data_IF_541497035909
#
_entry.id   IF_541497035909
#
_cell.length_a   1.000
_cell.length_b   1.000
_cell.length_c   1.000
_cell.angle_alpha   90.00
_cell.angle_beta   90.00
_cell.angle_gamma   90.00
#
_symmetry.space_group_name_H-M   'P 1'
#
loop_
_entity.id
_entity.type
_entity.pdbx_description
1 polymer ?
#
# COMPACT_ATOMS: atom_id res chain seq x y z
N UNK A 1 39.09 27.05 -51.45
CA UNK A 1 38.69 26.25 -50.42
C UNK A 1 37.44 25.13 -50.62
N UNK A 2 37.32 24.16 -50.89
CA UNK A 2 38.63 23.08 -50.54
C UNK A 2 37.96 22.83 -48.75
N UNK A 3 37.60 21.67 -48.23
CA UNK A 3 37.52 20.90 -47.45
C UNK A 3 36.03 20.44 -46.71
N UNK A 4 35.60 19.05 -47.41
CA UNK A 4 34.21 18.36 -46.74
C UNK A 4 33.77 17.34 -47.18
N UNK A 5 35.17 16.62 -47.59
CA UNK A 5 34.49 15.12 -48.31
C UNK A 5 35.15 13.63 -47.61
N UNK A 6 35.81 14.12 -46.65
CA UNK A 6 36.98 12.65 -46.26
C UNK A 6 36.27 12.06 -44.67
N UNK A 7 35.58 12.74 -44.35
CA UNK A 7 35.40 12.16 -42.65
C UNK A 7 33.93 10.98 -42.81
N UNK A 8 33.57 11.03 -43.91
CA UNK A 8 32.83 9.93 -43.89
C UNK A 8 33.22 8.24 -44.67
N UNK A 9 34.08 8.21 -45.17
CA UNK A 9 34.32 6.89 -45.77
C UNK A 9 35.59 6.32 -44.41
N UNK A 10 36.38 6.57 -43.95
CA UNK A 10 37.05 6.10 -42.81
C UNK A 10 36.09 5.51 -41.24
N UNK A 11 35.01 6.23 -41.03
CA UNK A 11 34.12 5.73 -40.45
C UNK A 11 33.49 3.90 -41.01
N UNK A 12 33.09 3.92 -41.98
CA UNK A 12 32.30 2.81 -42.69
C UNK A 12 33.54 2.00 -42.72
N UNK A 13 34.71 2.09 -42.85
CA UNK A 13 35.49 0.85 -43.30
C UNK A 13 36.48 0.38 -41.54
N UNK A 14 36.22 1.18 -41.04
CA UNK A 14 36.77 0.97 -39.14
C UNK A 14 35.89 -0.30 -38.75
N UNK A 15 34.67 -0.05 -39.48
CA UNK A 15 33.49 -1.04 -38.49
C UNK A 15 33.62 -2.48 -39.19
N UNK A 16 33.76 -2.41 -40.71
CA UNK A 16 34.07 -3.53 -41.28
C UNK A 16 35.52 -4.46 -40.94
N UNK A 17 36.61 -3.70 -40.95
CA UNK A 17 37.47 -4.12 -40.23
C UNK A 17 37.47 -5.13 -38.92
N UNK A 18 36.72 -4.31 -37.78
CA UNK A 18 36.46 -5.04 -36.65
C UNK A 18 35.74 -6.39 -36.51
N UNK A 19 34.48 -6.26 -37.49
CA UNK A 19 33.67 -7.72 -37.85
C UNK A 19 34.83 -8.18 -38.14
N UNK A 20 35.47 -8.44 -38.66
CA UNK A 20 36.61 -9.33 -39.78
C UNK A 20 37.08 -9.68 -38.68
N UNK A 21 38.09 -8.99 -37.75
CA UNK A 21 38.64 -9.40 -36.71
C UNK A 21 37.79 -10.21 -35.72
N UNK A 22 36.75 -10.01 -35.60
CA UNK A 22 35.85 -10.83 -34.37
C UNK A 22 35.44 -12.26 -35.06
N UNK A 23 35.55 -12.04 -36.25
CA UNK A 23 35.28 -13.52 -36.86
C UNK A 23 36.06 -14.16 -37.46
N UNK A 24 37.72 -13.93 -37.49
CA UNK A 24 38.72 -14.40 -37.35
C UNK A 24 39.28 -14.98 -36.06
N UNK A 25 39.00 -14.57 -35.07
CA UNK A 25 39.08 -14.92 -33.88
C UNK A 25 38.31 -16.22 -33.56
N UNK A 26 36.99 -16.10 -34.15
CA UNK A 26 36.31 -17.08 -33.91
C UNK A 26 36.06 -18.16 -34.76
N UNK A 27 37.12 -18.16 -35.68
CA UNK A 27 37.45 -19.10 -36.66
C UNK A 27 38.90 -19.65 -36.02
N UNK A 28 39.64 -19.10 -35.52
CA UNK A 28 41.10 -19.57 -34.48
C UNK A 28 40.56 -20.71 -33.72
N UNK A 29 39.48 -20.37 -32.91
CA UNK A 29 39.54 -21.19 -31.58
C UNK A 29 38.79 -22.24 -32.09
N UNK A 30 38.55 -22.85 -33.55
CA UNK A 30 38.13 -23.62 -34.57
C UNK A 30 38.98 -24.19 -34.95
N UNK A 31 39.82 -24.67 -34.85
CA UNK A 31 41.23 -24.94 -35.12
C UNK A 31 42.11 -25.81 -34.78
N UNK A 32 41.76 -26.26 -33.42
CA UNK A 32 42.51 -27.32 -32.92
C UNK A 32 41.39 -28.94 -32.10
N UNK A 33 40.75 -28.94 -33.84
CA UNK A 33 40.66 -30.67 -33.84
C UNK A 33 41.64 -31.20 -34.14
N UNK A 34 42.82 -31.36 -33.14
CA UNK A 34 43.93 -32.67 -33.27
C UNK A 34 43.28 -33.68 -32.96
N UNK A 35 43.00 -34.45 -34.23
CA UNK A 35 42.92 -36.18 -34.32
C UNK A 35 43.84 -36.49 -33.62
N UNK A 36 43.79 -37.29 -32.42
CA UNK A 36 44.08 -38.22 -31.79
C UNK A 36 43.30 -39.38 -31.43
N UNK A 37 43.92 -40.55 -31.81
CA UNK A 37 43.34 -41.78 -31.66
C UNK A 37 43.16 -41.98 -30.54
N UNK A 38 41.96 -42.47 -29.59
CA UNK A 38 41.58 -42.69 -28.53
C UNK A 38 41.51 -41.49 -27.45
N UNK A 39 40.71 -41.02 -26.82
CA UNK A 39 40.77 -40.31 -26.02
C UNK A 39 38.73 -40.31 -25.75
N UNK A 40 38.51 -41.41 -24.47
CA UNK A 40 37.29 -40.80 -24.08
C UNK A 40 36.41 -39.94 -24.67
N UNK A 41 35.64 -39.34 -24.89
CA UNK A 41 34.88 -38.44 -25.02
C UNK A 41 33.76 -38.39 -22.93
N UNK A 42 34.96 -38.36 -22.33
CA UNK A 42 34.28 -37.83 -21.13
C UNK A 42 33.20 -36.69 -21.10
N UNK A 43 31.62 -37.37 -20.99
CA UNK A 43 31.11 -36.38 -21.00
C UNK A 43 31.24 -35.31 -20.57
N UNK A 44 31.35 -34.66 -21.18
CA UNK A 44 31.74 -32.69 -20.89
C UNK A 44 30.67 -32.15 -19.65
N UNK A 45 29.22 -32.95 -19.17
CA UNK A 45 28.30 -32.85 -18.65
C UNK A 45 28.28 -33.73 -17.23
N UNK A 46 29.24 -34.66 -16.79
CA UNK A 46 29.34 -35.67 -16.22
C UNK A 46 29.40 -35.73 -14.64
N UNK A 47 30.30 -34.20 -14.36
CA UNK A 47 30.41 -33.59 -13.24
C UNK A 47 29.33 -33.10 -12.97
N UNK A 48 28.40 -32.64 -13.77
CA UNK A 48 27.23 -30.79 -13.21
C UNK A 48 26.81 -31.80 -11.93
N UNK A 49 26.89 -30.91 -11.37
CA UNK A 49 25.69 -31.16 -9.54
C UNK A 49 25.00 -29.53 -9.53
N UNK A 50 24.05 -28.90 -10.83
CA UNK A 50 23.28 -27.85 -10.58
C UNK A 50 21.69 -28.42 -10.45
N UNK A 51 20.85 -27.69 -8.67
CA UNK A 51 19.97 -27.99 -9.08
C UNK A 51 19.21 -26.68 -10.24
N UNK A 52 18.35 -27.47 -11.10
CA UNK A 52 17.74 -26.18 -12.28
C UNK A 52 16.32 -25.87 -12.03
N UNK A 53 15.12 -26.87 -11.38
CA UNK A 53 14.23 -26.29 -11.25
C UNK A 53 13.37 -27.24 -9.58
N UNK A 54 13.20 -26.03 -8.78
CA UNK A 54 12.26 -26.70 -7.91
C UNK A 54 10.88 -25.90 -8.34
N UNK A 55 9.73 -27.07 -7.96
CA UNK A 55 8.11 -26.49 -8.11
C UNK A 55 7.83 -27.11 -6.51
N UNK A 56 6.85 -26.17 -6.09
CA UNK A 56 5.94 -26.69 -4.97
C UNK A 56 4.92 -26.98 -5.10
N UNK A 57 4.55 -28.20 -4.67
CA UNK A 57 3.16 -28.92 -5.13
C UNK A 57 2.00 -28.28 -4.64
N UNK A 58 0.81 -28.60 -4.49
CA UNK A 58 -0.51 -28.73 -3.58
C UNK A 58 -0.54 -28.56 -1.93
N UNK A 59 -0.32 -27.44 -0.90
CA UNK A 59 -0.15 -27.67 0.50
C UNK A 59 -1.32 -27.33 0.85
N UNK A 60 -0.93 -28.14 2.40
CA UNK A 60 -2.38 -27.61 3.44
C UNK A 60 -1.87 -26.58 3.91
N UNK A 61 -3.00 -25.64 3.78
CA UNK A 61 -3.62 -24.78 5.24
C UNK A 61 -4.44 -24.43 6.02
N UNK A 62 -3.78 -24.78 7.43
CA UNK A 62 -5.52 -24.79 8.45
C UNK A 62 -5.38 -22.80 8.89
N UNK A 63 -6.81 -23.35 8.51
CA UNK A 63 -7.57 -22.06 8.46
C UNK A 63 -8.19 -21.81 9.84
N UNK A 64 -8.54 -20.83 10.73
CA UNK A 64 -9.51 -20.56 11.99
C UNK A 64 -10.49 -19.97 11.81
N UNK A 65 -11.95 -20.57 12.61
CA UNK A 65 -12.96 -20.07 12.52
C UNK A 65 -13.90 -20.74 13.46
N UNK A 66 -14.93 -19.95 13.50
CA UNK A 66 -15.86 -20.27 14.67
C UNK A 66 -16.92 -20.99 14.22
N UNK A 67 -17.19 -22.40 14.86
CA UNK A 67 -18.41 -23.29 15.01
C UNK A 67 -19.87 -22.40 15.18
N UNK A 68 -20.40 -22.92 14.50
CA UNK A 68 -22.11 -22.48 14.75
C UNK A 68 -22.66 -21.94 16.41
N UNK A 69 -21.65 -23.07 17.12
CA UNK A 69 -21.87 -22.59 18.62
C UNK A 69 -21.01 -21.81 19.72
N UNK A 70 -20.30 -20.92 17.96
CA UNK A 70 -18.98 -19.73 18.83
C UNK A 70 -18.25 -19.95 19.32
N UNK A 71 -17.40 -21.55 19.46
CA UNK A 71 -16.27 -22.31 19.66
C UNK A 71 -15.42 -21.99 18.49
N UNK A 72 -14.18 -22.12 19.27
CA UNK A 72 -12.73 -21.99 17.87
C UNK A 72 -13.03 -23.29 17.53
N UNK A 73 -12.32 -23.14 16.07
CA UNK A 73 -12.60 -24.10 15.13
C UNK A 73 -11.53 -24.27 13.72
N UNK A 74 -11.15 -25.33 13.41
CA UNK A 74 -9.74 -25.47 12.37
C UNK A 74 -10.29 -26.26 11.19
N UNK A 75 -10.41 -25.49 9.92
CA UNK A 75 -10.57 -26.19 8.84
C UNK A 75 -9.60 -25.91 7.78
N UNK A 76 -9.15 -26.74 7.04
CA UNK A 76 -8.34 -27.11 5.88
C UNK A 76 -8.59 -26.58 4.69
N UNK A 77 -7.86 -25.92 4.09
CA UNK A 77 -7.63 -25.60 2.53
C UNK A 77 -6.87 -25.66 1.99
N UNK A 78 -6.51 -25.75 0.69
CA UNK A 78 -5.20 -26.32 -0.30
C UNK A 78 -4.80 -24.60 -0.57
N UNK A 79 -3.27 -24.85 -0.58
CA UNK A 79 -2.23 -23.83 -2.05
C UNK A 79 -2.07 -24.54 -2.65
N UNK A 80 -1.77 -23.40 -4.25
CA UNK A 80 -1.09 -24.17 -4.98
C UNK A 80 0.46 -22.79 -4.70
N UNK A 81 1.48 -24.32 -4.27
CA UNK A 81 2.47 -24.29 -4.03
C UNK A 81 3.55 -23.16 -5.56
N UNK A 82 2.70 -23.96 -6.41
CA UNK A 82 3.39 -23.17 -8.29
C UNK A 82 3.17 -21.58 -7.87
N UNK A 83 2.17 -21.23 -7.25
CA UNK A 83 2.10 -19.54 -7.15
C UNK A 83 3.27 -18.76 -6.58
N UNK A 84 4.04 -19.58 -5.80
CA UNK A 84 5.48 -19.22 -4.58
C UNK A 84 6.66 -19.62 -5.36
N UNK A 85 7.21 -19.04 -6.32
CA UNK A 85 8.53 -19.93 -6.94
C UNK A 85 9.67 -19.73 -5.91
N UNK A 86 10.20 -20.47 -6.22
CA UNK A 86 11.83 -21.02 -5.93
C UNK A 86 12.59 -19.97 -6.21
N UNK A 87 13.54 -19.49 -5.56
CA UNK A 87 14.90 -18.96 -6.61
C UNK A 87 16.06 -19.94 -6.09
N UNK A 88 16.65 -20.35 -6.73
CA UNK A 88 18.05 -21.37 -6.93
C UNK A 88 19.25 -20.12 -7.01
N UNK A 89 19.80 -19.65 -6.22
CA UNK A 89 20.85 -18.97 -5.81
C UNK A 89 22.08 -20.06 -5.87
N UNK A 90 23.04 -20.10 -7.33
CA UNK A 90 24.12 -21.43 -7.74
C UNK A 90 24.97 -20.39 -6.58
N UNK A 91 25.29 -19.31 -6.33
CA UNK A 91 26.75 -18.85 -6.19
C UNK A 91 26.88 -19.07 -5.07
N UNK A 92 25.90 -19.14 -4.02
CA UNK A 92 25.43 -19.04 -2.65
C UNK A 92 24.82 -20.60 -1.86
N UNK A 93 24.46 -21.04 -2.70
CA UNK A 93 23.89 -22.63 -3.11
C UNK A 93 22.55 -22.81 -1.68
N UNK A 94 21.73 -21.99 -2.08
CA UNK A 94 20.90 -21.41 -1.69
C UNK A 94 19.60 -21.98 -2.64
N UNK A 95 18.37 -22.19 -1.96
CA UNK A 95 16.80 -22.42 -2.38
C UNK A 95 16.21 -21.77 -1.64
N UNK A 96 15.19 -20.93 -1.92
CA UNK A 96 14.02 -20.33 -0.99
C UNK A 96 12.82 -19.48 -1.60
N UNK A 97 11.71 -19.31 -1.59
CA UNK A 97 10.78 -18.40 -1.80
C UNK A 97 10.91 -17.33 -1.53
N UNK A 98 11.17 -16.42 -2.07
CA UNK A 98 11.29 -15.08 -2.05
C UNK A 98 9.73 -14.39 -1.65
N UNK A 99 8.98 -14.79 -2.06
CA UNK A 99 7.32 -14.08 -1.35
C UNK A 99 7.02 -16.03 -0.54
N UNK A 100 6.98 -15.09 0.70
CA UNK A 100 6.82 -16.40 1.72
C UNK A 100 5.36 -16.92 1.31
N UNK A 101 5.05 -17.98 1.80
CA UNK A 101 4.12 -19.00 1.89
C UNK A 101 2.91 -18.88 2.59
N UNK A 102 1.36 -18.64 2.94
CA UNK A 102 0.69 -17.89 3.40
C UNK A 102 0.50 -18.77 4.59
N UNK A 103 0.64 -17.69 5.60
CA UNK A 103 0.41 -18.76 7.31
C UNK A 103 -0.88 -19.36 7.48
N UNK A 104 -0.15 -20.27 8.42
CA UNK A 104 -0.65 -21.55 8.27
C UNK A 104 -0.56 -22.32 7.40
N UNK A 105 -0.23 -22.16 6.31
CA UNK A 105 0.39 -23.73 5.48
C UNK A 105 1.32 -24.35 6.45
N UNK A 106 1.08 -25.48 6.30
CA UNK A 106 1.71 -26.95 7.17
C UNK A 106 3.49 -26.94 6.94
N UNK A 107 4.57 -26.57 7.54
CA UNK A 107 5.86 -26.56 7.19
C UNK A 107 6.26 -27.99 6.82
N UNK A 108 5.78 -29.14 7.72
CA UNK A 108 5.84 -30.48 8.21
C UNK A 108 5.88 -31.20 6.75
N UNK A 109 5.29 -31.26 6.32
CA UNK A 109 4.10 -31.66 5.33
C UNK A 109 4.50 -30.90 3.61
N UNK A 110 5.23 -30.55 3.33
CA UNK A 110 5.58 -30.00 1.93
C UNK A 110 5.61 -30.75 0.84
N UNK A 111 4.86 -30.64 -0.06
CA UNK A 111 4.99 -31.44 -1.46
C UNK A 111 5.46 -30.83 -2.67
N UNK A 112 7.03 -31.70 -3.18
CA UNK A 112 7.67 -30.61 -4.04
C UNK A 112 7.70 -31.67 -5.24
N UNK A 113 6.40 -31.26 -6.18
CA UNK A 113 6.30 -31.77 -7.47
C UNK A 113 7.03 -31.77 -8.36
N UNK A 114 7.78 -30.67 -8.66
CA UNK A 114 9.34 -30.98 -9.31
C UNK A 114 10.39 -30.15 -8.92
N UNK A 115 11.55 -31.57 -9.14
CA UNK A 115 12.67 -31.07 -9.23
C UNK A 115 13.50 -31.96 -9.90
N UNK A 116 14.12 -30.61 -11.05
CA UNK A 116 15.06 -31.20 -11.90
C UNK A 116 16.58 -30.86 -11.38
N UNK A 117 17.51 -31.35 -12.05
CA UNK A 117 19.41 -31.30 -11.53
C UNK A 117 19.71 -32.14 -12.49
N UNK A 118 20.98 -31.88 -12.64
CA UNK A 118 21.85 -32.28 -13.72
C UNK A 118 22.95 -33.89 -13.31
N UNK A 119 21.91 -34.10 -12.02
CA UNK A 119 22.53 -35.41 -11.22
C UNK A 119 21.16 -35.90 -10.32
N UNK A 120 21.74 -36.99 -9.57
CA UNK A 120 20.76 -37.59 -8.81
C UNK A 120 20.79 -37.01 -7.43
N UNK A 121 18.99 -36.51 -7.01
CA UNK A 121 19.36 -35.97 -5.37
C UNK A 121 18.83 -36.67 -4.64
N UNK A 122 19.34 -35.92 -3.39
CA UNK A 122 18.96 -36.80 -2.18
C UNK A 122 18.61 -35.22 -1.18
N UNK A 123 18.51 -35.29 0.22
CA UNK A 123 17.56 -34.81 0.84
C UNK A 123 18.29 -35.64 2.11
N UNK A 124 19.13 -34.92 3.15
CA UNK A 124 20.00 -35.17 4.30
C UNK A 124 18.64 -35.57 5.24
N UNK A 125 18.49 -36.04 6.15
CA UNK A 125 17.69 -36.68 7.25
C UNK A 125 17.52 -36.15 8.12
N UNK A 126 16.63 -35.61 8.97
CA UNK A 126 17.07 -34.89 10.23
C UNK A 126 17.44 -35.42 11.36
N UNK A 127 16.96 -37.05 11.06
CA UNK A 127 17.24 -38.06 12.43
C UNK A 127 18.53 -38.74 12.08
N UNK A 128 18.80 -39.11 11.26
CA UNK A 128 20.09 -40.06 11.01
C UNK A 128 20.93 -39.40 10.27
N UNK A 129 20.68 -37.50 10.05
CA UNK A 129 21.70 -37.04 8.91
C UNK A 129 22.72 -37.29 7.97
N UNK A 130 22.04 -38.79 7.67
CA UNK A 130 22.32 -39.10 6.00
C UNK A 130 21.61 -39.02 4.86
N UNK A 131 22.23 -38.84 4.00
CA UNK A 131 21.00 -38.14 2.37
C UNK A 131 19.92 -39.72 2.08
N UNK A 132 19.11 -39.40 2.00
CA UNK A 132 17.78 -40.15 1.51
C UNK A 132 17.37 -39.79 0.27
N UNK A 133 17.31 -40.67 -0.64
CA UNK A 133 16.88 -40.12 -2.13
C UNK A 133 15.37 -39.26 -1.90
N UNK A 134 15.03 -38.16 -2.78
CA UNK A 134 14.22 -37.38 -3.05
C UNK A 134 12.80 -38.22 -3.81
N UNK A 135 11.64 -38.65 -2.95
CA UNK A 135 10.68 -38.97 -3.57
C UNK A 135 9.79 -38.11 -4.11
N UNK A 136 9.18 -38.28 -5.17
CA UNK A 136 8.25 -36.69 -5.84
C UNK A 136 6.53 -37.24 -5.04
N UNK A 137 6.36 -38.00 -4.43
CA UNK A 137 5.08 -38.47 -4.01
C UNK A 137 4.97 -38.82 -2.67
N UNK A 138 6.19 -38.20 -1.27
CA UNK A 138 5.75 -37.54 -0.38
C UNK A 138 6.25 -36.62 0.19
N UNK A 139 5.60 -36.03 1.35
CA UNK A 139 6.28 -34.81 1.52
C UNK A 139 7.08 -34.28 2.44
N UNK A 140 7.96 -33.39 2.83
CA UNK A 140 9.71 -33.47 3.64
C UNK A 140 8.37 -32.21 4.40
N UNK A 141 9.31 -32.22 5.85
CA UNK A 141 9.27 -31.26 6.70
C UNK A 141 10.36 -29.81 6.58
N UNK A 142 10.04 -29.00 5.99
CA UNK A 142 10.63 -27.77 6.22
C UNK A 142 10.50 -26.97 7.05
N UNK A 143 9.88 -27.31 8.28
CA UNK A 143 10.17 -26.18 9.67
C UNK A 143 11.09 -26.33 10.09
N UNK A 144 12.51 -26.51 9.94
CA UNK A 144 13.52 -25.67 9.85
C UNK A 144 14.43 -26.38 8.45
N UNK A 145 15.19 -25.33 7.68
CA UNK A 145 16.11 -25.65 6.43
C UNK A 145 16.68 -26.89 6.39
N UNK A 146 16.42 -27.37 4.99
CA UNK A 146 17.35 -28.59 4.59
C UNK A 146 18.44 -28.71 3.91
N UNK A 147 19.18 -29.37 3.74
CA UNK A 147 20.34 -29.68 3.25
C UNK A 147 19.75 -30.83 2.02
N UNK A 148 20.16 -30.20 0.48
CA UNK A 148 19.47 -31.42 -0.49
C UNK A 148 20.54 -31.36 -1.15
N UNK A 149 21.50 -32.18 -1.37
CA UNK A 149 22.52 -32.76 -2.12
C UNK A 149 22.13 -33.02 -3.54
N UNK A 150 23.24 -32.83 -4.57
CA UNK A 150 23.33 -33.11 -6.10
C UNK A 150 24.36 -34.10 -5.99
N UNK A 151 24.45 -35.37 -6.70
CA UNK A 151 25.62 -35.96 -6.86
C UNK A 151 25.63 -36.00 -8.50
N UNK A 152 26.56 -36.07 -9.05
CA UNK A 152 26.95 -36.06 -10.60
C UNK A 152 26.88 -37.69 -10.86
N UNK A 153 27.00 -37.47 -12.21
CA UNK A 153 26.45 -39.11 -12.81
C UNK A 153 28.10 -39.52 -12.47
N UNK A 154 28.99 -38.99 -12.50
CA UNK A 154 30.70 -39.66 -12.35
C UNK A 154 30.67 -40.22 -11.09
N UNK A 155 29.52 -40.14 -10.02
CA UNK A 155 29.67 -40.51 -9.45
C UNK A 155 30.79 -40.27 -8.02
N UNK A 156 31.01 -38.71 -7.99
CA UNK A 156 32.54 -38.06 -7.44
C UNK A 156 32.22 -36.83 -6.96
N UNK A 157 31.34 -36.11 -8.02
CA UNK A 157 30.77 -35.10 -8.14
C UNK A 157 29.79 -34.39 -6.77
N UNK A 158 29.81 -33.54 -6.19
CA UNK A 158 28.93 -33.77 -5.31
C UNK A 158 28.76 -32.07 -5.26
N UNK A 159 27.58 -31.66 -4.52
CA UNK A 159 26.99 -30.11 -4.63
C UNK A 159 25.60 -29.67 -3.04
N UNK A 160 25.64 -29.29 -2.20
CA UNK A 160 25.11 -29.21 -1.58
C UNK A 160 24.27 -27.92 -1.65
N UNK A 161 22.66 -27.38 -1.12
CA UNK A 161 22.34 -26.51 -1.42
C UNK A 161 21.46 -26.73 -0.02
N UNK A 162 22.15 -25.23 1.12
CA UNK A 162 20.39 -25.51 1.86
C UNK A 162 19.15 -24.98 1.30
N UNK A 163 17.90 -25.26 1.78
CA UNK A 163 16.83 -24.98 0.79
C UNK A 163 15.90 -24.95 2.17
N UNK A 164 15.84 -23.18 2.00
CA UNK A 164 14.63 -22.85 3.09
C UNK A 164 13.41 -22.41 2.34
N UNK A 165 11.97 -22.63 3.12
CA UNK A 165 10.76 -22.63 2.46
C UNK A 165 10.20 -21.69 3.66
N UNK A 166 10.01 -20.51 3.55
CA UNK A 166 9.49 -19.61 3.76
C UNK A 166 7.77 -19.42 4.23
N UNK A 167 7.59 -19.03 5.23
CA UNK A 167 6.30 -18.92 5.72
C UNK A 167 6.03 -18.02 6.44
N UNK A 168 4.56 -17.26 6.18
CA UNK A 168 4.54 -16.02 6.90
C UNK A 168 3.82 -15.77 8.44
N UNK A 169 4.01 -15.77 9.50
CA UNK A 169 4.22 -15.62 10.69
C UNK A 169 3.00 -14.71 11.04
N UNK A 170 2.28 -14.23 10.31
CA UNK A 170 0.81 -13.34 11.00
C UNK A 170 -0.18 -13.05 9.37
N UNK A 171 -1.32 -13.15 9.84
CA UNK A 171 -2.18 -13.25 9.68
C UNK A 171 -2.43 -12.27 7.78
N UNK A 172 -2.25 -12.40 6.45
CA UNK A 172 -2.14 -11.31 5.92
C UNK A 172 -2.88 -9.88 5.78
N UNK A 173 -4.60 -10.06 6.28
CA UNK A 173 -5.33 -9.32 6.24
C UNK A 173 -5.52 -8.91 7.61
N UNK A 174 -4.72 -9.27 9.07
CA UNK A 174 -5.06 -9.00 10.67
C UNK A 174 -4.33 -7.71 10.99
N UNK A 175 -4.97 -7.04 11.71
CA UNK A 175 -4.58 -5.65 11.92
C UNK A 175 -4.14 -6.00 13.95
N UNK A 176 -3.06 -5.61 13.82
CA UNK A 176 -2.67 -5.71 15.75
C UNK A 176 -2.56 -4.04 15.84
N UNK A 177 -3.72 -3.64 17.12
CA UNK A 177 -3.73 -2.58 17.06
C UNK A 177 -2.72 -2.44 18.45
N UNK A 178 -1.38 -0.97 18.67
CA UNK A 178 -0.87 -0.93 19.50
C UNK A 178 -1.39 0.30 19.87
N UNK A 179 -1.74 0.86 21.59
CA UNK A 179 -2.03 2.13 22.53
C UNK A 179 -0.65 2.34 22.65
N UNK A 180 -0.41 3.32 21.92
CA UNK A 180 1.03 4.13 22.29
C UNK A 180 0.92 5.23 22.74
N UNK A 181 -0.05 5.73 23.35
CA UNK A 181 -0.36 6.50 24.55
C UNK A 181 -1.71 6.35 25.24
N UNK A 182 -1.69 7.02 26.39
CA UNK A 182 -2.81 6.88 26.93
C UNK A 182 -2.44 8.37 28.17
N UNK A 183 -3.78 8.57 28.83
CA UNK A 183 -3.69 9.88 29.76
C UNK A 183 -3.21 11.23 29.15
N UNK A 184 -3.17 11.29 27.59
CA UNK A 184 -2.24 12.62 27.41
C UNK A 184 -2.84 13.69 27.70
N UNK A 185 -2.37 14.84 28.58
CA UNK A 185 -3.29 15.95 29.20
C UNK A 185 -3.39 17.01 27.80
N UNK A 186 -2.44 17.10 26.59
CA UNK A 186 -2.24 17.74 25.97
C UNK A 186 -3.86 17.49 25.17
N UNK A 187 -4.32 16.91 24.72
CA UNK A 187 -5.65 15.93 24.20
C UNK A 187 -6.85 16.18 24.88
N UNK A 188 -6.86 16.33 25.90
CA UNK A 188 -7.95 15.90 27.21
C UNK A 188 -9.09 17.12 26.77
N UNK A 189 -8.70 18.22 26.51
CA UNK A 189 -9.83 19.53 26.52
C UNK A 189 -10.17 19.31 25.07
N UNK A 190 -10.05 18.84 24.27
CA UNK A 190 -9.85 19.32 22.89
C UNK A 190 -11.13 18.41 22.38
N UNK A 191 -11.95 19.20 21.68
CA UNK A 191 -13.03 18.81 20.77
C UNK A 191 -12.81 18.99 19.46
N UNK A 192 -13.82 18.23 18.45
CA UNK A 192 -14.21 18.42 16.98
C UNK A 192 -12.70 17.81 16.43
N UNK A 193 -12.18 17.01 16.75
CA UNK A 193 -10.88 16.66 16.13
C UNK A 193 -11.01 16.38 15.11
N UNK A 194 -9.82 16.92 13.77
CA UNK A 194 -9.32 16.92 12.50
C UNK A 194 -7.98 15.94 12.54
N UNK A 195 -7.52 15.07 11.91
CA UNK A 195 -6.08 14.58 12.01
C UNK A 195 -5.80 14.90 10.31
N UNK A 196 -4.27 14.89 10.14
CA UNK A 196 -3.53 14.37 8.81
C UNK A 196 -2.47 14.21 9.36
N UNK A 197 -2.17 13.06 8.40
CA UNK A 197 -0.40 13.18 8.44
C UNK A 197 0.19 13.82 7.17
N UNK A 198 0.97 14.25 7.60
CA UNK A 198 2.17 14.31 6.42
C UNK A 198 3.88 14.68 6.89
N UNK A 199 3.91 13.62 6.12
CA UNK A 199 5.34 13.46 5.78
C UNK A 199 5.43 12.85 7.15
N UNK A 200 6.15 12.68 7.79
CA UNK A 200 6.36 11.71 9.54
C UNK A 200 5.92 12.58 10.58
N UNK A 201 5.15 13.49 9.99
CA UNK A 201 4.53 14.44 11.60
C UNK A 201 2.47 14.16 11.33
N UNK A 202 2.21 13.94 12.35
CA UNK A 202 0.82 13.69 13.29
C UNK A 202 0.49 15.09 13.41
N UNK A 203 -0.85 15.56 12.26
CA UNK A 203 -1.19 16.91 12.86
C UNK A 203 -2.87 16.64 13.76
N UNK A 204 -3.14 17.01 14.76
CA UNK A 204 -4.49 17.35 15.12
C UNK A 204 -5.21 18.14 15.54
N UNK A 205 -5.57 18.81 14.40
CA UNK A 205 -6.32 20.04 14.73
C UNK A 205 -7.88 19.88 15.78
N UNK A 206 -8.08 20.89 16.40
CA UNK A 206 -9.38 20.71 17.22
C UNK A 206 -9.90 21.91 17.73
N UNK A 207 -10.93 22.18 18.82
CA UNK A 207 -11.14 23.13 19.87
C UNK A 207 -10.50 22.93 20.66
N UNK A 208 -10.52 23.63 21.47
CA UNK A 208 -10.62 23.98 22.83
C UNK A 208 -11.73 24.91 22.90
N UNK A 209 -12.93 24.84 23.52
CA UNK A 209 -14.06 25.56 23.56
C UNK A 209 -14.58 25.73 22.43
N UNK A 210 -14.15 26.86 21.78
CA UNK A 210 -14.55 27.71 20.61
C UNK A 210 -13.17 28.17 20.11
N UNK A 211 -11.57 27.66 20.69
CA UNK A 211 -10.51 28.43 19.69
C UNK A 211 -9.59 27.21 19.73
N UNK A 212 -9.57 27.32 17.97
CA UNK A 212 -8.73 26.21 17.25
C UNK A 212 -7.29 26.38 17.97
N UNK A 213 -6.60 24.77 17.94
CA UNK A 213 -5.82 24.31 18.42
C UNK A 213 -5.32 23.41 17.73
N UNK A 214 -4.06 23.15 17.15
CA UNK A 214 -3.64 22.11 16.57
C UNK A 214 -2.33 21.58 17.91
N UNK A 215 -2.49 19.93 18.07
CA UNK A 215 -1.70 19.60 18.23
C UNK A 215 -1.01 18.66 17.36
N UNK A 216 0.56 18.53 17.38
CA UNK A 216 1.55 17.43 16.60
C UNK A 216 3.05 16.32 17.53
N UNK A 217 2.94 15.25 16.71
CA UNK A 217 3.29 14.74 17.10
C UNK A 217 4.26 13.57 16.15
N UNK A 218 5.84 13.07 16.37
CA UNK A 218 6.09 12.44 15.39
C UNK A 218 5.58 11.13 15.11
N UNK A 219 5.28 10.81 14.01
CA UNK A 219 5.43 8.99 13.64
C UNK A 219 5.72 8.35 14.50
N UNK A 220 7.54 8.61 14.70
CA UNK A 220 8.52 7.91 15.30
C UNK A 220 8.15 7.85 17.00
N UNK A 221 7.36 8.94 17.60
CA UNK A 221 6.83 9.11 18.84
C UNK A 221 5.75 9.85 18.89
N UNK A 222 4.60 8.67 18.62
CA UNK A 222 2.90 9.32 18.49
C UNK A 222 2.66 9.08 20.45
N UNK A 223 3.75 9.19 21.27
CA UNK A 223 3.37 9.31 22.51
C UNK A 223 4.29 11.06 23.08
N UNK A 224 4.80 11.77 22.45
CA UNK A 224 5.33 12.98 22.43
C UNK A 224 4.40 14.11 21.83
N UNK A 225 3.77 15.01 21.96
CA UNK A 225 2.63 15.53 21.79
C UNK A 225 2.81 17.16 22.17
N UNK A 226 2.98 18.20 21.36
CA UNK A 226 3.16 19.45 21.28
C UNK A 226 1.86 20.17 20.97
N UNK A 227 1.69 21.21 21.73
CA UNK A 227 0.08 21.99 21.50
C UNK A 227 0.67 23.07 21.06
N UNK A 228 -0.58 23.72 20.41
CA UNK A 228 0.14 24.97 19.38
C UNK A 228 -1.49 25.97 19.59
N UNK A 229 -1.47 27.37 19.98
CA UNK A 229 -3.13 28.04 19.63
C UNK A 229 -2.60 28.22 18.41
N UNK A 230 -4.02 28.56 17.55
CA UNK A 230 -4.20 28.91 15.80
C UNK A 230 -4.23 30.01 15.70
N UNK A 231 -3.89 30.85 15.22
CA UNK A 231 -4.73 32.68 14.40
C UNK A 231 -4.41 32.19 13.14
N UNK A 232 -5.52 32.83 12.87
CA UNK A 232 -7.02 33.73 13.39
C UNK A 232 -7.84 32.38 14.03
N UNK A 233 -8.60 33.15 15.45
CA UNK A 233 -9.42 32.06 15.95
C UNK A 233 -10.87 31.74 15.52
N UNK A 234 -11.22 32.42 14.08
CA UNK A 234 -12.28 31.76 13.69
C UNK A 234 -11.94 30.40 11.76
N UNK A 235 -10.30 30.02 12.69
CA UNK A 235 -10.10 29.20 11.74
C UNK A 235 -11.18 27.79 11.90
N UNK A 236 -11.77 27.53 10.77
CA UNK A 236 -12.47 25.85 10.48
C UNK A 236 -11.47 25.20 11.17
N UNK A 237 -11.57 24.22 12.13
CA UNK A 237 -10.50 23.17 12.03
C UNK A 237 -10.76 21.41 11.26
N UNK A 238 -12.15 21.81 10.87
CA UNK A 238 -12.51 20.67 9.81
C UNK A 238 -12.44 20.87 8.56
N UNK A 239 -11.71 22.08 8.13
CA UNK A 239 -11.94 22.10 6.49
C UNK A 239 -10.46 22.14 6.17
N UNK A 240 -9.47 21.73 7.56
CA UNK A 240 -7.77 21.70 6.95
C UNK A 240 -7.82 20.43 5.79
N UNK A 241 -7.04 20.65 4.88
CA UNK A 241 -6.19 20.01 3.57
C UNK A 241 -5.36 20.28 3.42
N UNK A 242 -4.43 19.72 3.15
CA UNK A 242 -3.30 19.76 2.34
C UNK A 242 -2.99 20.11 1.37
N UNK A 243 -2.51 21.04 0.55
CA UNK A 243 -2.00 20.66 -1.25
C UNK A 243 -0.51 21.33 -1.31
N UNK A 244 0.05 20.61 -2.35
CA UNK A 244 1.42 21.18 -2.73
C UNK A 244 2.29 20.92 -1.16
N UNK A 245 2.80 21.87 -0.54
CA UNK A 245 4.04 21.96 0.43
C UNK A 245 3.12 22.79 1.28
N UNK A 246 1.78 22.88 1.21
CA UNK A 246 0.86 24.20 2.36
C UNK A 246 -0.08 23.78 2.36
N UNK A 247 -0.79 24.01 3.91
CA UNK A 247 -2.10 23.85 4.41
C UNK A 247 -3.29 25.15 3.67
N UNK A 248 -4.22 24.51 3.59
CA UNK A 248 -5.00 25.08 3.16
C UNK A 248 -6.37 25.06 4.29
N UNK A 249 -7.34 26.04 4.88
CA UNK A 249 -8.56 25.96 5.32
C UNK A 249 -9.18 27.10 5.58
N UNK A 250 -10.30 27.63 5.67
CA UNK A 250 -11.26 28.00 5.92
C UNK A 250 -11.22 29.10 7.10
N UNK A 251 -11.43 30.00 7.21
CA UNK A 251 -11.75 31.15 8.51
C UNK A 251 -12.80 31.88 7.95
N UNK A 252 -14.30 32.38 8.93
CA UNK A 252 -15.51 32.74 7.94
C UNK A 252 -15.74 32.99 6.81
N UNK A 253 -15.85 31.70 6.31
CA UNK A 253 -15.46 30.89 4.61
C UNK A 253 -14.91 31.68 3.91
N UNK A 254 -13.68 32.48 4.19
CA UNK A 254 -12.63 32.67 3.63
C UNK A 254 -11.35 31.69 3.14
N UNK A 255 -10.54 31.78 2.35
CA UNK A 255 -9.60 30.37 2.12
C UNK A 255 -8.13 31.05 2.98
N UNK A 256 -7.86 30.14 3.83
CA UNK A 256 -6.53 30.38 4.48
C UNK A 256 -5.58 29.50 4.45
N UNK A 257 -4.31 29.92 4.71
CA UNK A 257 -2.71 29.19 4.00
C UNK A 257 -2.09 29.41 4.98
N UNK A 258 -1.10 27.94 5.21
CA UNK A 258 -0.16 27.97 6.59
C UNK A 258 0.86 27.04 5.84
N UNK A 259 2.41 26.95 6.24
CA UNK A 259 3.13 26.22 6.13
C UNK A 259 3.55 25.65 7.20
N UNK A 260 3.33 25.94 7.96
CA UNK A 260 3.23 25.18 9.36
C UNK A 260 2.23 24.60 10.38
N UNK A 261 0.50 24.47 9.33
CA UNK A 261 -0.35 24.30 10.27
C UNK A 261 -0.90 25.03 11.75
N UNK A 262 0.43 26.05 12.17
CA UNK A 262 0.21 26.47 13.32
C UNK A 262 -0.53 28.23 12.97
N UNK A 263 0.50 28.93 11.96
CA UNK A 263 0.42 30.45 11.63
C UNK A 263 -0.52 30.49 10.20
N UNK A 264 -1.37 31.05 10.12
CA UNK A 264 -2.24 31.16 8.99
C UNK A 264 -2.43 32.42 8.57
N UNK A 265 -2.71 33.12 7.14
CA UNK A 265 -2.42 34.03 6.65
C UNK A 265 -3.24 33.76 5.40
N UNK A 266 -4.34 35.19 4.67
CA UNK A 266 -4.94 34.95 3.94
C UNK A 266 -4.31 34.06 2.11
N UNK A 267 -5.31 33.18 2.02
CA UNK A 267 -4.23 32.75 0.50
C UNK A 267 -4.99 33.99 -0.21
N UNK A 268 -5.72 35.15 -0.28
CA UNK A 268 -5.69 35.98 -1.27
C UNK A 268 -6.49 35.40 -2.37
N UNK A 269 -7.90 34.77 -2.07
CA UNK A 269 -8.30 33.85 -3.56
C UNK A 269 -9.08 35.22 -4.17
N UNK A 270 -8.77 34.87 -5.48
CA UNK A 270 -9.63 35.94 -6.29
C UNK A 270 -10.20 35.54 -7.32
N UNK A 271 -11.37 36.26 -8.19
CA UNK A 271 -12.51 35.57 -9.06
C UNK A 271 -13.57 35.13 -8.04
N UNK A 272 -14.72 34.67 -8.75
CA UNK A 272 -16.02 34.47 -8.23
C UNK A 272 -16.49 32.98 -8.44
N UNK A 273 -16.37 31.69 -7.11
CA UNK A 273 -17.01 32.06 -5.97
C UNK A 273 -15.15 32.08 -5.46
N UNK A 274 -15.29 33.48 -4.26
CA UNK A 274 -14.50 33.22 -3.00
C UNK A 274 -14.68 33.18 -1.91
N UNK A 275 -15.97 32.92 -1.60
CA UNK A 275 -16.38 32.21 -0.36
C UNK A 275 -17.10 30.80 -0.33
N UNK A 276 -16.03 30.07 0.62
CA UNK A 276 -16.27 28.66 0.70
C UNK A 276 -17.18 27.87 1.80
N UNK A 277 -17.83 27.08 1.86
CA UNK A 277 -18.91 26.49 3.19
C UNK A 277 -17.53 25.08 3.79
N UNK A 278 -16.59 24.73 2.72
CA UNK A 278 -16.01 23.69 3.16
C UNK A 278 -15.23 23.16 2.21
N UNK A 279 -13.44 22.69 2.52
CA UNK A 279 -12.73 21.83 1.73
C UNK A 279 -13.11 20.66 1.66
N UNK A 280 -13.13 20.22 0.11
CA UNK A 280 -13.63 18.82 0.23
C UNK A 280 -12.48 17.88 -0.26
N UNK A 281 -11.55 18.81 -0.53
CA UNK A 281 -10.60 17.57 -1.41
C UNK A 281 -8.75 18.38 -2.04
N UNK A 282 -8.07 18.08 -2.06
CA UNK A 282 -6.56 18.18 -2.30
C UNK A 282 -6.15 16.84 -3.69
N UNK A 283 -5.48 17.06 -5.01
CA UNK A 283 -5.17 16.14 -5.89
C UNK A 283 -3.72 17.03 -6.21
N UNK A 284 -3.03 16.23 -7.24
CA UNK A 284 -1.97 16.74 -7.47
C UNK A 284 -1.81 18.03 -8.15
N UNK A 285 -3.08 18.75 -8.65
CA UNK A 285 -3.33 19.65 -9.59
C UNK A 285 -4.70 20.33 -8.74
N UNK A 286 -5.62 19.88 -8.85
CA UNK A 286 -6.72 20.19 -7.77
C UNK A 286 -7.00 20.70 -6.58
N UNK A 287 -7.14 21.80 -6.22
CA UNK A 287 -7.92 21.58 -4.73
C UNK A 287 -9.64 22.08 -4.62
N UNK A 288 -10.63 21.35 -4.35
CA UNK A 288 -11.85 21.03 -4.34
C UNK A 288 -12.59 21.70 -3.24
N UNK A 289 -13.57 22.61 -3.62
CA UNK A 289 -14.37 22.90 -2.59
C UNK A 289 -15.72 23.51 -2.50
N UNK A 290 -16.71 23.02 -1.64
CA UNK A 290 -18.09 23.27 -1.48
C UNK A 290 -18.24 25.00 -1.68
N UNK A 291 -19.11 25.66 -2.28
CA UNK A 291 -18.91 26.82 -1.87
C UNK A 291 -20.96 26.90 -2.27
N UNK A 292 -21.48 27.01 -1.06
CA UNK A 292 -22.95 27.25 -0.54
C UNK A 292 -23.44 25.56 -1.56
N UNK A 293 -23.90 25.97 -2.35
CA UNK A 293 -24.74 24.80 -3.05
C UNK A 293 -23.79 24.40 -4.57
N UNK A 294 -22.45 24.97 -4.66
CA UNK A 294 -21.41 24.44 -5.87
C UNK A 294 -20.40 23.61 -5.26
N UNK A 295 -19.76 22.79 -6.14
CA UNK A 295 -19.06 22.25 -6.30
C UNK A 295 -17.83 23.35 -7.04
N UNK A 296 -16.82 23.43 -6.86
CA UNK A 296 -16.21 24.94 -7.11
C UNK A 296 -14.34 23.89 -7.57
N UNK A 297 -13.65 24.54 -8.00
CA UNK A 297 -12.38 23.92 -8.05
C UNK A 297 -10.75 25.03 -8.67
N UNK A 298 -10.10 24.87 -8.01
CA UNK A 298 -9.38 25.53 -8.48
C UNK A 298 -7.24 24.48 -8.93
N UNK A 299 -6.90 25.02 -9.78
CA UNK A 299 -5.73 24.51 -10.59
C UNK A 299 -4.31 25.29 -9.94
N UNK A 300 -4.63 26.29 -9.64
CA UNK A 300 -3.32 27.06 -9.83
C UNK A 300 -3.12 27.28 -7.87
N UNK A 301 -3.24 26.61 -7.42
CA UNK A 301 -2.75 26.60 -5.89
C UNK A 301 -3.82 27.23 -4.82
N UNK A 302 -5.03 27.37 -5.36
CA UNK A 302 -6.47 28.24 -4.43
C UNK A 302 -6.56 29.74 -4.71
N UNK A 303 -5.86 30.29 -6.17
CA UNK A 303 -6.03 31.72 -6.03
C UNK A 303 -7.18 31.81 -7.18
N UNK A 304 -7.78 30.83 -7.70
CA UNK A 304 -8.86 31.60 -8.68
C UNK A 304 -9.82 30.12 -8.83
N UNK A 305 -10.49 30.04 -8.85
CA UNK A 305 -11.74 29.02 -8.31
C UNK A 305 -12.84 29.43 -9.45
N UNK A 306 -13.18 28.36 -10.12
CA UNK A 306 -14.40 28.34 -11.05
C UNK A 306 -15.55 27.21 -10.63
N UNK A 307 -17.33 27.03 -10.67
CA UNK A 307 -18.03 26.22 -10.56
C UNK A 307 -17.68 24.97 -11.59
N UNK A 308 -17.73 23.57 -10.95
CA UNK A 308 -17.53 22.36 -11.69
C UNK A 308 -18.91 21.90 -12.45
N UNK A 309 -19.12 21.75 -13.09
CA UNK A 309 -19.92 20.89 -13.87
C UNK A 309 -20.94 19.57 -13.22
N UNK A 310 -22.24 19.71 -12.70
CA UNK A 310 -22.97 18.50 -12.15
C UNK A 310 -23.70 17.90 -13.02
N UNK A 311 -23.74 16.82 -13.53
CA UNK A 311 -24.57 15.65 -14.09
C UNK A 311 -25.82 15.76 -13.84
N UNK A 312 -26.33 16.46 -12.73
CA UNK A 312 -27.70 16.49 -12.27
C UNK A 312 -28.36 17.40 -11.21
N UNK A 313 -29.06 18.18 -11.27
CA UNK A 313 -29.63 18.78 -9.79
C UNK A 313 -30.02 18.13 -8.68
N UNK A 314 -28.81 17.08 -7.91
CA UNK A 314 -29.24 16.45 -6.94
C UNK A 314 -28.72 17.03 -5.72
N UNK A 315 -28.87 16.68 -4.76
CA UNK A 315 -28.53 17.69 -3.70
C UNK A 315 -26.94 17.31 -3.24
N UNK A 316 -26.02 18.64 -2.69
CA UNK A 316 -25.07 18.49 -2.45
C UNK A 316 -25.03 17.60 -0.64
N UNK A 317 -23.77 17.55 -0.26
CA UNK A 317 -23.69 16.91 1.07
C UNK A 317 -23.00 18.12 1.87
N UNK A 318 -24.03 18.57 2.62
CA UNK A 318 -23.81 20.20 3.15
C UNK A 318 -23.29 19.78 4.25
N UNK A 319 -24.02 18.60 5.25
CA UNK A 319 -23.60 18.27 6.78
C UNK A 319 -22.92 16.91 6.63
N UNK A 320 -22.16 16.92 7.89
CA UNK A 320 -21.19 16.03 8.10
C UNK A 320 -20.79 15.29 6.68
N UNK A 321 -19.93 16.05 6.48
CA UNK A 321 -19.03 15.92 5.16
C UNK A 321 -17.77 15.84 4.82
N UNK A 322 -17.40 15.64 4.05
CA UNK A 322 -15.64 14.47 4.09
C UNK A 322 -15.49 15.03 2.24
N UNK A 323 -14.65 14.91 1.48
CA UNK A 323 -14.10 14.33 0.49
C UNK A 323 -12.58 13.70 0.40
N UNK A 324 -11.88 13.11 -0.46
CA UNK A 324 -10.97 13.04 -1.00
C UNK A 324 -10.32 12.95 -2.35
N UNK A 325 -9.02 13.13 -2.67
CA UNK A 325 -8.51 12.93 -4.13
C UNK A 325 -7.27 12.00 -4.07
N UNK A 326 -7.53 11.03 -5.33
CA UNK A 326 -6.64 9.65 -5.02
C UNK A 326 -6.27 9.35 -6.60
N UNK A 327 -4.82 8.82 -6.46
CA UNK A 327 -4.47 8.56 -7.89
C UNK A 327 -5.70 7.20 -8.48
N UNK A 328 -5.93 7.22 -9.90
CA UNK A 328 -6.64 6.13 -10.30
C UNK A 328 -5.89 5.09 -10.74
N UNK A 329 -6.59 3.86 -10.40
CA UNK A 329 -5.80 2.34 -10.54
C UNK A 329 -5.97 2.29 -12.27
N UNK A 330 -6.47 2.71 -13.12
CA UNK A 330 -6.70 2.68 -14.18
C UNK A 330 -6.08 3.13 -15.16
N UNK A 331 -5.60 4.51 -15.01
CA UNK A 331 -4.40 5.23 -15.56
C UNK A 331 -3.90 6.13 -14.64
N UNK A 332 -2.70 6.42 -14.82
CA UNK A 332 -1.52 7.37 -14.20
C UNK A 332 -2.15 8.85 -14.10
N UNK A 333 -2.70 8.71 -15.56
CA UNK A 333 -3.01 10.49 -15.99
C UNK A 333 -4.19 11.07 -15.31
N UNK A 334 -4.88 10.35 -14.84
CA UNK A 334 -6.34 10.56 -13.83
C UNK A 334 -6.09 10.91 -12.34
N UNK A 335 -6.79 11.23 -11.53
CA UNK A 335 -6.87 10.88 -9.97
C UNK A 335 -8.68 10.96 -10.30
N UNK A 336 -8.96 10.14 -8.95
CA UNK A 336 -10.39 10.07 -8.48
C UNK A 336 -10.85 11.06 -7.19
N UNK A 337 -11.93 12.32 -7.95
CA UNK A 337 -12.08 12.73 -6.41
C UNK A 337 -13.66 12.26 -5.68
N UNK A 338 -13.97 12.45 -4.52
CA UNK A 338 -15.08 11.69 -4.22
C UNK A 338 -15.04 12.69 -3.46
N UNK A 339 -16.72 12.53 -3.10
CA UNK A 339 -17.64 13.80 -2.02
C UNK A 339 -18.63 13.10 -1.94
N UNK A 340 -18.38 13.03 -0.30
CA UNK A 340 -19.79 12.05 0.27
C UNK A 340 -20.40 12.83 1.68
N UNK A 341 -21.39 12.93 2.58
CA UNK A 341 -21.93 13.56 3.69
C UNK A 341 -23.29 13.30 3.44
N UNK A 342 -24.02 14.02 4.13
CA UNK A 342 -25.54 14.39 4.39
C UNK A 342 -25.97 15.45 3.81
N UNK A 343 -27.08 15.21 3.60
CA UNK A 343 -28.19 16.18 3.40
C UNK A 343 -29.54 16.21 4.43
N UNK A 344 -29.27 16.97 5.06
CA UNK A 344 -30.26 16.69 6.29
C UNK A 344 -29.38 15.30 7.21
N UNK A 345 -30.40 13.94 7.26
CA UNK A 345 -30.27 13.03 7.29
C UNK A 345 -30.10 12.06 6.32
N UNK A 346 -29.83 12.20 5.04
CA UNK A 346 -29.57 11.29 3.75
C UNK A 346 -28.56 12.00 2.96
N UNK A 347 -28.07 10.18 3.04
CA UNK A 347 -26.57 10.00 2.43
C UNK A 347 -26.68 10.25 0.91
N UNK A 348 -25.23 11.58 0.62
CA UNK A 348 -25.05 11.71 -0.67
C UNK A 348 -23.69 11.58 -1.17
N UNK A 349 -23.42 10.81 -2.25
CA UNK A 349 -22.16 10.65 -2.98
C UNK A 349 -22.28 11.27 -4.51
N UNK A 350 -20.68 11.93 -4.31
CA UNK A 350 -20.63 12.44 -5.71
C UNK A 350 -19.42 12.13 -6.54
N UNK A 351 -18.92 12.03 -7.55
CA UNK A 351 -17.91 11.48 -7.66
C UNK A 351 -17.11 12.16 -9.16
N UNK A 352 -16.07 12.37 -9.33
CA UNK A 352 -15.49 12.88 -10.37
C UNK A 352 -14.02 12.84 -11.00
N UNK A 353 -13.93 12.25 -11.86
CA UNK A 353 -12.60 11.55 -12.63
C UNK A 353 -11.73 13.25 -13.16
N UNK A 354 -10.29 13.36 -12.35
CA UNK A 354 -9.54 14.65 -12.78
C UNK A 354 -8.74 14.38 -13.53
N UNK A 355 -8.43 14.79 -14.88
CA UNK A 355 -7.50 14.66 -15.82
C UNK A 355 -6.11 15.40 -15.38
N UNK A 356 -5.05 14.48 -15.23
CA UNK A 356 -4.12 15.49 -15.04
C UNK A 356 -2.67 15.64 -15.98
N UNK A 357 -3.60 15.52 -16.88
CA UNK A 357 -3.04 16.04 -18.47
C UNK A 357 -3.84 17.45 -18.82
N UNK A 358 -4.64 17.76 -18.42
CA UNK A 358 -5.43 19.20 -18.46
C UNK A 358 -5.92 19.08 -20.35
N UNK A 359 -5.59 18.29 -20.78
CA UNK A 359 -6.96 17.85 -22.08
C UNK A 359 -8.42 17.75 -22.17
N UNK A 360 -8.41 16.90 -20.66
CA UNK A 360 -10.06 16.47 -20.46
C UNK A 360 -10.43 17.58 -19.38
N UNK A 361 -12.03 17.80 -19.64
CA UNK A 361 -12.65 18.17 -18.48
C UNK A 361 -14.12 17.35 -18.27
N UNK A 362 -14.12 16.69 -16.86
CA UNK A 362 -15.26 15.71 -16.48
C UNK A 362 -15.82 16.80 -15.64
N UNK A 363 -17.53 16.77 -15.64
CA UNK A 363 -18.13 17.05 -14.71
C UNK A 363 -18.31 16.24 -13.46
N UNK A 364 -18.54 16.34 -12.30
CA UNK A 364 -19.23 15.50 -11.18
C UNK A 364 -20.83 14.99 -11.63
N UNK A 365 -20.50 13.37 -11.11
CA UNK A 365 -21.01 12.60 -11.30
C UNK A 365 -21.94 12.12 -10.12
N UNK A 366 -23.21 12.04 -10.17
CA UNK A 366 -23.71 11.64 -8.83
C UNK A 366 -24.16 10.28 -8.70
N UNK A 367 -24.18 9.91 -7.36
CA UNK A 367 -24.39 8.04 -7.30
C UNK A 367 -25.23 7.92 -5.96
N UNK A 368 -26.90 8.16 -6.88
CA UNK A 368 -27.97 7.63 -5.95
C UNK A 368 -27.72 6.64 -4.63
N UNK A 369 -27.90 6.83 -3.75
CA UNK A 369 -27.94 5.47 -2.67
C UNK A 369 -28.95 5.03 -2.19
N UNK A 370 -29.34 4.36 -2.70
CA UNK A 370 -30.41 3.34 -2.39
C UNK A 370 -30.96 2.70 -1.17
N UNK A 371 -31.91 2.37 -0.38
CA UNK A 371 -32.37 2.23 1.21
C UNK A 371 -32.35 0.44 0.47
N UNK A 372 -31.90 -0.28 -0.25
CA UNK A 372 -32.03 -1.36 -0.94
C UNK A 372 -30.76 -2.21 -0.87
N UNK A 373 -29.49 -1.43 -0.96
CA UNK A 373 -28.14 -1.65 -0.85
C UNK A 373 -27.46 -2.48 0.43
N UNK A 374 -26.96 -3.48 0.28
CA UNK A 374 -26.24 -3.67 1.26
C UNK A 374 -24.85 -2.96 2.00
N UNK A 375 -25.17 -2.76 2.70
CA UNK A 375 -23.73 -1.80 3.65
C UNK A 375 -24.13 -0.01 3.49
N UNK A 376 -24.89 -0.10 4.50
CA UNK A 376 -25.24 1.26 4.64
C UNK A 376 -24.31 2.12 4.84
N UNK A 377 -24.52 3.37 4.54
CA UNK A 377 -23.42 4.96 4.67
C UNK A 377 -23.67 5.34 5.79
N UNK A 378 -22.43 5.02 6.96
CA UNK A 378 -22.33 4.76 8.64
C UNK A 378 -22.91 6.72 8.71
N UNK A 379 -24.12 6.34 10.65
CA UNK A 379 -24.77 7.60 10.38
C UNK A 379 -23.69 8.21 11.71
N UNK A 380 -22.48 8.63 10.86
CA UNK A 380 -21.30 9.47 12.51
C UNK A 380 -21.89 10.87 12.30
N UNK A 381 -20.87 11.46 12.61
CA UNK A 381 -20.44 12.81 13.00
C UNK A 381 -18.90 13.00 12.93
N UNK A 382 -18.30 13.97 12.07
CA UNK A 382 -17.22 14.68 11.90
C UNK A 382 -16.18 13.71 11.46
N UNK A 383 -16.92 13.66 9.45
CA UNK A 383 -15.98 12.74 8.86
C UNK A 383 -14.94 12.94 8.50
N UNK A 384 -14.35 11.70 8.85
CA UNK A 384 -12.81 11.80 8.18
C UNK A 384 -12.51 10.34 7.41
N UNK A 385 -11.85 10.81 6.20
CA UNK A 385 -11.64 9.98 4.85
C UNK A 385 -10.44 10.32 4.56
N UNK A 386 -9.62 8.44 4.07
CA UNK A 386 -8.40 8.31 3.81
C UNK A 386 -8.37 7.13 2.81
N UNK A 387 -7.15 7.35 2.27
CA UNK A 387 -7.04 6.26 1.21
C UNK A 387 -6.36 5.02 2.42
N UNK A 388 -6.92 3.63 2.05
CA UNK A 388 -6.15 2.61 2.95
C UNK A 388 -6.57 1.27 2.15
N UNK A 389 -5.24 0.56 1.70
CA UNK A 389 -5.29 -0.95 1.03
C UNK A 389 -6.34 -0.39 -0.37
N UNK A 390 -6.05 0.24 -1.06
CA UNK A 390 -7.12 0.35 -2.27
C UNK A 390 -8.50 0.95 -1.86
N UNK A 391 -9.10 1.07 -0.70
CA UNK A 391 -10.08 1.40 -0.80
C UNK A 391 -10.81 2.67 -0.05
N UNK A 392 -11.49 3.58 0.28
CA UNK A 392 -11.89 4.48 0.85
C UNK A 392 -11.99 3.89 2.68
N UNK A 393 -11.25 4.45 3.43
CA UNK A 393 -11.61 4.24 4.91
C UNK A 393 -12.03 5.93 5.13
N UNK A 394 -13.70 5.56 5.94
CA UNK A 394 -14.25 6.71 6.23
C UNK A 394 -14.15 6.30 8.44
N UNK A 395 -13.85 7.18 8.98
CA UNK A 395 -14.25 7.38 9.90
C UNK A 395 -15.01 8.30 10.85
N UNK A 396 -15.28 8.93 11.84
CA UNK A 396 -15.88 9.54 12.61
C UNK A 396 -15.97 9.34 14.10
N UNK A 397 -17.36 10.21 14.54
CA UNK A 397 -17.36 9.95 15.55
C UNK A 397 -18.98 9.34 15.97
N UNK A 398 -19.43 8.94 16.92
CA UNK A 398 -21.27 8.40 17.21
C UNK A 398 -21.34 10.28 17.83
N UNK A 399 -23.23 10.48 17.98
CA UNK A 399 -23.54 11.45 18.63
C UNK A 399 -23.04 11.97 19.63
N UNK A 400 -22.38 10.82 20.86
CA UNK A 400 -21.73 11.49 22.00
C UNK A 400 -20.42 11.20 21.78
N UNK A 401 -20.14 11.72 20.91
CA UNK A 401 -18.40 11.99 20.72
C UNK A 401 -17.42 10.76 20.71
N UNK A 402 -18.08 9.44 21.10
CA UNK A 402 -17.60 8.31 20.96
C UNK A 402 -17.34 7.57 19.80
N UNK A 403 -15.84 7.11 19.54
CA UNK A 403 -16.05 5.84 18.38
C UNK A 403 -16.37 5.46 17.76
N UNK A 404 -16.36 6.19 16.60
CA UNK A 404 -17.77 5.38 15.48
C UNK A 404 -17.00 4.29 14.53
N UNK A 405 -15.78 3.91 14.70
CA UNK A 405 -15.24 2.58 14.30
C UNK A 405 -14.65 2.90 12.59
N UNK A 406 -14.28 2.21 12.08
CA UNK A 406 -13.61 2.15 10.57
C UNK A 406 -14.31 1.17 9.64
N UNK A 407 -14.79 1.89 8.48
CA UNK A 407 -15.27 1.68 7.39
C UNK A 407 -14.47 1.80 6.46
N UNK A 408 -14.24 0.45 5.32
CA UNK A 408 -13.71 0.48 4.15
C UNK A 408 -14.83 0.30 3.05
N UNK A 409 -14.57 0.79 1.68
CA UNK A 409 -15.37 1.26 0.53
C UNK A 409 -14.66 1.31 -0.57
N UNK A 410 -14.82 -0.42 -0.98
CA UNK A 410 -14.10 -1.02 -2.45
C UNK A 410 -14.38 -0.01 -3.74
N UNK A 411 -15.63 0.32 -3.45
CA UNK A 411 -16.45 1.20 -4.75
C UNK A 411 -16.37 2.07 -4.40
N UNK A 412 -15.25 3.20 -3.97
CA UNK A 412 -15.57 4.73 -4.05
C UNK A 412 -16.50 5.40 -3.15
N UNK A 413 -17.19 4.56 -2.48
CA UNK A 413 -18.15 5.58 -1.38
C UNK A 413 -19.64 4.80 -1.82
N UNK A 414 -19.85 4.03 -2.49
CA UNK A 414 -21.33 3.44 -2.51
C UNK A 414 -21.54 2.12 -1.70
N UNK A 415 -20.39 1.89 -1.09
CA UNK A 415 -20.68 0.70 -0.21
C UNK A 415 -19.98 0.44 1.37
N UNK A 416 -20.46 0.38 1.89
CA UNK A 416 -19.39 0.48 3.13
C UNK A 416 -19.24 -0.70 4.20
N UNK A 417 -18.42 -1.32 4.67
CA UNK A 417 -18.20 -2.19 5.55
C UNK A 417 -17.44 -2.54 6.41
N UNK A 418 -17.65 -2.37 7.52
CA UNK A 418 -16.81 -2.22 8.90
C UNK A 418 -16.16 -3.38 9.32
N UNK A 419 -17.09 -4.91 9.30
CA UNK A 419 -15.96 -6.03 9.52
C UNK A 419 -14.86 -6.37 8.53
N UNK A 420 -14.57 -5.35 7.71
CA UNK A 420 -13.25 -5.65 6.81
C UNK A 420 -11.98 -5.63 7.56
N UNK A 421 -12.24 -4.41 8.34
CA UNK A 421 -11.06 -3.79 9.08
C UNK A 421 -11.61 -3.60 10.75
N UNK A 422 -11.20 -4.60 11.41
CA UNK A 422 -11.34 -4.49 12.88
C UNK A 422 -10.88 -3.33 13.73
N UNK A 423 -11.69 -2.74 14.56
CA UNK A 423 -10.80 -1.25 14.93
C UNK A 423 -10.42 -1.84 16.54
N UNK A 424 -9.54 -0.88 17.28
CA UNK A 424 -9.34 -1.02 18.65
C UNK A 424 -10.44 -1.16 19.43
N UNK A 425 -11.08 -1.43 20.88
CA UNK A 425 -11.96 -1.10 21.74
C UNK A 425 -11.46 0.05 21.92
N UNK A 426 -12.17 1.09 22.39
CA UNK A 426 -12.01 2.58 22.86
C UNK A 426 -12.89 2.85 23.40
N UNK A 427 -12.13 3.21 24.68
CA UNK A 427 -13.31 4.20 25.95
C UNK A 427 -13.06 5.14 26.00
N UNK A 428 -14.05 5.87 26.74
CA UNK A 428 -13.75 7.09 27.40
C UNK A 428 -13.24 8.59 26.48
N UNK A 429 -13.41 8.12 25.34
CA UNK A 429 -12.98 9.12 24.19
C UNK A 429 -14.43 10.24 24.19
N UNK A 430 -13.96 11.68 23.89
CA UNK A 430 -15.28 12.49 24.25
C UNK A 430 -15.09 13.43 22.24
N UNK A 431 -14.03 13.04 21.67
CA UNK A 431 -13.87 13.13 20.23
C UNK A 431 -12.45 12.36 19.62
N UNK A 432 -12.84 12.02 18.59
CA UNK A 432 -12.03 10.79 17.84
C UNK A 432 -11.63 11.20 16.39
N UNK A 433 -10.51 11.17 15.93
CA UNK A 433 -10.14 11.05 14.28
C UNK A 433 -9.39 10.32 13.86
N UNK A 434 -9.41 9.81 12.53
CA UNK A 434 -8.07 8.57 12.74
C UNK A 434 -7.95 9.25 11.24
N UNK A 435 -5.98 8.88 10.79
CA UNK A 435 -5.14 9.39 9.69
C UNK A 435 -4.65 8.44 9.33
N UNK A 436 -4.15 8.36 8.14
CA UNK A 436 -2.91 7.55 7.38
C UNK A 436 -1.95 7.94 7.04
N UNK A 437 -0.77 7.09 7.70
CA UNK A 437 0.46 7.38 6.82
C UNK A 437 0.91 6.80 5.76
N UNK A 438 2.10 7.23 5.48
CA UNK A 438 2.62 6.81 4.40
C UNK A 438 3.15 5.48 4.01
N UNK A 439 3.23 4.68 5.28
CA UNK A 439 3.79 3.42 5.51
C UNK A 439 2.35 2.27 5.86
N UNK A 440 1.18 3.22 6.13
CA UNK A 440 -0.17 2.47 5.88
C UNK A 440 -0.13 2.15 7.12
N UNK A 441 0.53 3.09 8.17
CA UNK A 441 -0.87 2.71 9.73
C UNK A 441 -1.65 3.89 9.65
N UNK A 442 -2.74 3.53 10.18
CA UNK A 442 -3.60 3.97 10.89
C UNK A 442 -3.36 4.36 11.89
N UNK A 443 -3.41 6.06 12.24
CA UNK A 443 -3.67 6.49 13.49
C UNK A 443 -4.90 6.85 14.55
N UNK A 444 -5.53 6.47 15.40
CA UNK A 444 -6.72 6.92 15.98
C UNK A 444 -5.84 7.91 17.16
N UNK A 445 -6.51 9.08 16.94
CA UNK A 445 -6.47 10.11 18.34
C UNK A 445 -8.07 10.49 18.87
N UNK A 446 -7.78 10.40 19.94
CA UNK A 446 -8.49 10.39 21.19
C UNK A 446 -8.44 11.29 22.10
N UNK A 447 -9.28 12.34 22.08
CA UNK A 447 -9.59 13.18 22.86
C UNK A 447 -9.86 13.02 24.59
N UNK A 448 -10.15 13.16 25.66
CA UNK A 448 -10.80 12.84 26.45
C UNK A 448 -10.01 12.06 27.52
N UNK A 449 -9.96 11.24 27.09
CA UNK A 449 -8.91 9.50 27.32
C UNK A 449 -7.60 10.01 27.10
N UNK A 450 -7.17 10.71 26.22
CA UNK A 450 -5.86 11.09 25.85
C UNK A 450 -5.46 9.80 24.75
N UNK A 451 -6.28 8.80 24.61
CA UNK A 451 -5.19 7.61 24.06
C UNK A 451 -4.60 8.11 21.89
N UNK A 452 -3.98 7.49 22.11
CA UNK A 452 -3.53 7.13 20.74
C UNK A 452 -3.01 5.47 20.41
N UNK A 453 -4.18 5.04 19.04
CA UNK A 453 -3.66 4.15 18.69
C UNK A 453 -3.09 3.58 17.72
N UNK A 454 -2.47 2.87 17.00
CA UNK A 454 -1.72 3.01 15.94
C UNK A 454 -2.21 1.73 15.66
N UNK A 455 -2.21 0.85 14.01
CA UNK A 455 -2.17 -0.03 13.68
C UNK A 455 -2.11 -0.13 12.08
N UNK A 456 -1.95 -1.36 11.55
CA UNK A 456 -1.51 -1.42 10.03
C UNK A 456 -2.07 -3.19 9.74
N UNK A 457 -2.75 -3.41 8.42
CA UNK A 457 -2.80 -4.67 8.53
C UNK A 457 -1.41 -5.12 7.69
N UNK A 458 -1.18 -6.34 7.93
CA UNK A 458 0.26 -7.39 8.55
C UNK A 458 0.57 -6.91 6.91
N UNK A 459 -0.11 -7.34 6.16
CA UNK A 459 0.31 -7.48 4.20
C UNK A 459 1.20 -6.20 3.67
N UNK A 460 0.58 -5.21 4.30
CA UNK A 460 0.79 -3.46 3.95
C UNK A 460 2.02 -2.78 4.71
N UNK A 461 2.32 -4.02 5.46
CA UNK A 461 4.02 -3.85 6.26
C UNK A 461 4.96 -4.76 5.64
N UNK A 462 4.47 -5.41 5.29
CA UNK A 462 5.84 -6.80 3.97
C UNK A 462 6.55 -5.82 3.43
N UNK A 463 8.09 -6.46 3.69
CA UNK A 463 9.09 -5.89 2.23
C UNK A 463 8.85 -6.71 1.22
N UNK A 464 8.26 -6.14 -0.09
CA UNK A 464 8.86 -6.65 -1.02
C UNK A 464 10.35 -6.76 -1.16
N UNK A 465 10.92 -8.23 -1.28
CA UNK A 465 12.44 -8.46 -1.44
C UNK A 465 12.12 -8.80 -2.95
N UNK A 466 12.62 -7.47 -3.39
CA UNK A 466 13.07 -7.54 -5.16
C UNK A 466 14.49 -8.02 -5.47
N UNK A 467 14.39 -9.05 -5.50
CA UNK A 467 15.64 -9.84 -5.90
C UNK A 467 15.42 -10.22 -7.21
N UNK A 468 14.85 -9.89 -8.06
CA UNK A 468 15.21 -10.79 -9.27
C UNK A 468 15.31 -9.76 -10.45
N UNK A 469 16.35 -9.81 -10.87
CA UNK A 469 17.16 -9.16 -12.32
C UNK A 469 16.32 -7.95 -12.75
N UNK A 470 16.22 -6.88 -12.78
CA UNK A 470 15.97 -6.12 -14.30
C UNK A 470 16.91 -6.24 -14.84
#
# INVERSE_FOLDING_TARGET
>A
MHESAGQGILVRNMKKSRIALIFSALLMLMANVGCNTKSEIEDLTSGACLIKSVTLGTLNRKMHTLSRSGRDSIYTIKVTGSLYPLTIDQVNQRIFNVDSLPVGTDPTKILISELKASGTVSIQSKITGKDTVVTKKDSIDFSTPRIITVYATDRVSTRKYQMDIRIHKEWSDSVTWQRTASGLSALSSVSQLHALTVESTLYAFGLEGTAPVVLTASVESPQQWTRHAISPVTLDVHSVVRHGNRFFALASNQLMTSTDGINWTSANATGVPNSFTQLVGSGTKHLLALSGASLVSSTDGGHTWTADALDSSAPLPLDENAGIVFASTVSKNYEKAVVLGLRGNEPVLWQRDLDLSGTDTFGWINFPLDATRRGHFPTLQNYTLARYDGALLLSGEKSDGSFGGLYLSRDNGYTWLQKELKAPTISGATSVTATVDAKNFIYIICAGSGEVWRGRINRLGWKNEDTLFK
#
